data_IF_223324334398
#
_entry.id   IF_223324334398
#
_cell.length_a   1.000
_cell.length_b   1.000
_cell.length_c   1.000
_cell.angle_alpha   90.00
_cell.angle_beta   90.00
_cell.angle_gamma   90.00
#
_symmetry.space_group_name_H-M   'P 1'
#
loop_
_entity.id
_entity.type
_entity.pdbx_description
1 polymer ?
#
# COMPACT_ATOMS: atom_id res chain seq x y z
N UNK A 1 2.56 -57.25 -55.59
CA UNK A 1 1.78 -55.48 -55.56
C UNK A 1 2.75 -55.36 -54.48
N UNK A 2 4.00 -54.28 -54.82
CA UNK A 2 4.39 -53.07 -55.02
C UNK A 2 4.37 -52.56 -53.59
N UNK A 3 5.76 -51.99 -53.32
CA UNK A 3 6.74 -51.79 -52.41
C UNK A 3 6.08 -50.24 -52.82
N UNK A 4 6.04 -49.16 -51.49
CA UNK A 4 6.18 -47.78 -51.38
C UNK A 4 6.65 -46.88 -50.01
N UNK A 5 7.19 -46.36 -50.13
CA UNK A 5 8.31 -46.01 -49.28
C UNK A 5 7.38 -45.13 -48.78
N UNK A 6 8.39 -44.49 -47.22
CA UNK A 6 7.77 -43.30 -46.20
C UNK A 6 8.43 -43.18 -46.08
N UNK A 7 8.61 -41.54 -46.83
CA UNK A 7 9.72 -40.23 -45.87
C UNK A 7 8.88 -39.09 -45.77
N UNK A 8 9.39 -38.67 -44.92
CA UNK A 8 8.06 -37.48 -44.46
C UNK A 8 8.58 -36.62 -44.66
N UNK A 9 7.07 -35.56 -44.52
CA UNK A 9 6.99 -33.95 -44.79
C UNK A 9 7.02 -33.03 -43.43
N UNK A 10 7.77 -32.90 -42.98
CA UNK A 10 7.85 -31.90 -41.90
C UNK A 10 7.16 -30.64 -42.46
N UNK A 11 5.97 -30.00 -42.27
CA UNK A 11 5.56 -28.49 -42.42
C UNK A 11 5.35 -27.96 -40.91
N UNK A 12 6.17 -27.17 -40.83
CA UNK A 12 6.73 -26.45 -40.25
C UNK A 12 6.13 -24.90 -40.36
N UNK A 13 5.10 -24.19 -39.79
CA UNK A 13 4.59 -22.98 -40.14
C UNK A 13 4.09 -22.30 -39.13
N UNK A 14 4.96 -22.68 -37.81
CA UNK A 14 4.96 -21.12 -36.67
C UNK A 14 5.55 -20.01 -37.62
N UNK A 15 4.29 -19.58 -38.80
CA UNK A 15 4.39 -18.23 -39.07
C UNK A 15 4.36 -17.03 -37.73
N UNK A 16 5.90 -16.30 -37.71
CA UNK A 16 5.67 -15.55 -36.45
C UNK A 16 4.16 -14.34 -36.83
N UNK A 17 4.13 -13.91 -35.18
CA UNK A 17 2.94 -12.83 -35.57
C UNK A 17 3.69 -11.48 -36.22
N UNK A 18 2.86 -11.20 -36.89
CA UNK A 18 3.32 -9.51 -37.50
C UNK A 18 4.08 -8.99 -36.40
N UNK A 19 4.98 -8.36 -36.15
CA UNK A 19 5.37 -7.46 -34.98
C UNK A 19 4.51 -6.26 -35.69
N UNK A 20 3.98 -5.18 -34.10
CA UNK A 20 3.50 -4.38 -34.61
C UNK A 20 4.40 -2.85 -35.23
N UNK A 21 3.70 -2.71 -36.64
CA UNK A 21 4.57 -1.25 -37.11
C UNK A 21 4.71 -0.28 -35.72
N UNK A 22 5.62 0.60 -35.89
CA UNK A 22 5.96 1.45 -35.26
C UNK A 22 4.94 2.37 -34.84
N UNK A 23 4.30 2.78 -36.34
CA UNK A 23 3.10 3.76 -36.05
C UNK A 23 1.54 2.68 -35.27
N UNK A 24 1.98 1.36 -35.31
CA UNK A 24 0.64 0.88 -34.77
C UNK A 24 1.09 0.85 -32.93
N UNK A 25 2.44 0.89 -32.76
CA UNK A 25 2.91 1.37 -31.40
C UNK A 25 3.05 2.35 -30.82
N UNK A 26 3.15 3.04 -31.42
CA UNK A 26 2.26 4.90 -30.92
C UNK A 26 1.00 4.99 -30.71
N UNK A 27 -0.36 4.54 -32.32
CA UNK A 27 -1.32 4.65 -31.69
C UNK A 27 -1.88 3.70 -30.29
N UNK A 28 -0.74 2.92 -29.90
CA UNK A 28 -1.16 1.91 -28.52
C UNK A 28 -0.76 2.63 -27.39
N UNK A 29 0.14 3.54 -27.82
CA UNK A 29 0.97 4.08 -26.80
C UNK A 29 -0.07 5.51 -26.43
N UNK A 30 -0.58 6.14 -27.29
CA UNK A 30 -1.30 7.10 -27.64
C UNK A 30 -2.29 7.12 -26.22
N UNK A 31 -2.84 5.71 -26.00
CA UNK A 31 -4.43 5.42 -25.10
C UNK A 31 -3.62 5.33 -24.00
N UNK A 32 -2.46 5.17 -23.46
CA UNK A 32 -2.05 5.34 -22.61
C UNK A 32 -1.90 6.64 -21.14
N UNK A 33 -2.00 7.37 -22.69
CA UNK A 33 -2.01 8.63 -21.69
C UNK A 33 -3.25 9.60 -21.73
N UNK A 34 -4.37 8.93 -21.95
CA UNK A 34 -5.38 9.80 -22.23
C UNK A 34 -6.21 9.88 -20.56
N UNK A 35 -6.42 10.97 -19.89
CA UNK A 35 -6.99 11.47 -18.83
C UNK A 35 -8.04 10.06 -18.07
N UNK A 36 -7.66 9.54 -17.28
CA UNK A 36 -8.29 8.55 -16.73
C UNK A 36 -9.40 9.26 -16.15
N UNK A 37 -10.76 8.85 -16.80
CA UNK A 37 -11.68 9.49 -16.24
C UNK A 37 -12.78 9.43 -14.76
N UNK A 38 -12.41 9.85 -13.89
CA UNK A 38 -13.07 9.05 -12.69
C UNK A 38 -14.35 9.49 -12.25
N UNK A 39 -15.53 8.34 -11.98
CA UNK A 39 -16.52 8.52 -11.51
C UNK A 39 -16.50 9.29 -10.07
N UNK A 40 -17.93 9.68 -9.96
CA UNK A 40 -18.40 10.29 -8.64
C UNK A 40 -17.74 8.91 -7.06
N UNK A 41 -18.50 7.72 -7.87
CA UNK A 41 -18.46 6.54 -7.44
C UNK A 41 -16.91 6.14 -7.06
N UNK A 42 -16.24 5.97 -8.01
CA UNK A 42 -14.62 5.77 -7.84
C UNK A 42 -13.98 6.84 -6.60
N UNK A 43 -14.45 7.85 -6.24
CA UNK A 43 -13.88 8.82 -5.80
C UNK A 43 -14.12 8.89 -4.29
N UNK A 44 -14.95 8.62 -4.04
CA UNK A 44 -16.05 8.02 -2.85
C UNK A 44 -15.51 7.21 -2.48
N UNK A 45 -15.44 5.94 -3.25
CA UNK A 45 -14.63 4.88 -3.06
C UNK A 45 -13.07 4.62 -2.40
N UNK A 46 -12.35 5.49 -3.20
CA UNK A 46 -10.99 5.82 -2.90
C UNK A 46 -10.95 6.83 -1.30
N UNK A 47 -11.61 7.22 -0.93
CA UNK A 47 -11.78 7.38 0.20
C UNK A 47 -12.03 6.79 0.72
N UNK A 48 -12.88 6.15 0.77
CA UNK A 48 -13.34 5.16 1.84
C UNK A 48 -12.16 4.09 1.73
N UNK A 49 -11.52 3.73 0.82
CA UNK A 49 -10.27 2.72 0.47
C UNK A 49 -8.95 2.94 1.73
N UNK A 50 -9.14 4.58 1.43
CA UNK A 50 -8.06 4.96 2.65
C UNK A 50 -8.40 4.95 3.72
N UNK A 51 -9.85 4.96 4.15
CA UNK A 51 -9.85 5.16 5.53
C UNK A 51 -10.27 3.64 6.13
N UNK A 52 -9.89 2.63 5.21
CA UNK A 52 -9.52 0.97 5.47
C UNK A 52 -8.24 0.95 6.29
N UNK A 53 -7.33 1.28 5.46
CA UNK A 53 -6.22 0.94 5.77
C UNK A 53 -5.57 2.17 7.99
N UNK A 54 -6.78 2.53 8.27
CA UNK A 54 -6.59 2.72 9.63
C UNK A 54 -6.68 1.19 10.64
N UNK A 55 -7.83 0.66 9.89
CA UNK A 55 -7.59 -1.18 10.10
C UNK A 55 -6.68 -2.02 10.36
N UNK A 56 -5.08 -1.44 9.54
CA UNK A 56 -4.27 -2.12 9.48
C UNK A 56 -3.57 -1.38 10.68
N UNK A 57 -3.87 -0.48 11.34
CA UNK A 57 -3.11 -0.13 12.55
C UNK A 57 -3.31 -1.23 13.77
N UNK A 58 -4.42 -2.01 13.62
CA UNK A 58 -4.82 -3.23 14.92
C UNK A 58 -3.92 -3.98 13.96
N UNK A 59 -3.51 -4.64 13.18
CA UNK A 59 -3.17 -5.69 12.73
C UNK A 59 -1.90 -6.19 12.83
N UNK A 60 -1.30 -6.54 13.79
CA UNK A 60 0.13 -7.00 14.72
C UNK A 60 1.07 -7.31 13.57
N UNK A 61 0.75 -8.12 12.31
CA UNK A 61 1.56 -8.18 11.26
C UNK A 61 1.89 -6.90 9.84
N UNK A 62 0.79 -5.93 9.79
CA UNK A 62 1.57 -4.88 8.82
C UNK A 62 2.78 -4.43 9.86
N UNK A 63 3.64 -3.75 8.60
CA UNK A 63 5.06 -3.48 8.88
C UNK A 63 4.65 -2.33 9.69
N UNK A 64 6.05 -1.91 9.95
CA UNK A 64 6.02 -0.44 11.21
C UNK A 64 5.73 0.55 10.42
N UNK A 65 6.56 0.43 9.30
CA UNK A 65 6.35 1.93 8.24
C UNK A 65 4.96 2.10 7.58
N UNK A 66 4.58 1.05 6.89
CA UNK A 66 3.11 1.39 6.86
C UNK A 66 1.94 2.04 8.06
N UNK A 67 2.31 1.58 9.46
CA UNK A 67 1.99 1.65 9.87
C UNK A 67 1.99 3.54 10.80
N UNK A 68 3.34 3.57 10.69
CA UNK A 68 4.05 5.10 10.68
C UNK A 68 3.16 6.21 9.92
N UNK A 69 3.04 5.76 8.47
CA UNK A 69 2.65 6.30 7.50
C UNK A 69 0.87 6.32 7.68
N UNK A 70 0.60 5.78 8.14
CA UNK A 70 -0.90 6.10 8.62
C UNK A 70 -0.92 7.10 9.51
N UNK A 71 0.01 6.93 10.58
CA UNK A 71 0.08 7.68 11.94
C UNK A 71 0.25 8.77 11.68
N UNK A 72 0.71 9.30 10.33
CA UNK A 72 1.64 10.58 9.75
C UNK A 72 0.42 11.16 9.20
N UNK A 73 -0.43 10.59 8.01
CA UNK A 73 -1.43 11.07 7.63
C UNK A 73 -2.67 11.10 8.47
N UNK A 74 -2.95 10.74 9.37
CA UNK A 74 -4.09 10.61 10.73
C UNK A 74 -3.92 12.12 11.97
N UNK A 75 -2.83 11.98 12.16
CA UNK A 75 -2.02 12.88 13.00
C UNK A 75 -1.00 13.87 12.80
N UNK A 76 -0.09 14.34 12.15
CA UNK A 76 0.66 14.59 11.56
C UNK A 76 0.62 16.00 10.51
N UNK A 77 -0.46 15.48 9.19
CA UNK A 77 -0.62 16.05 8.08
C UNK A 77 -2.02 17.11 8.64
N UNK A 78 -1.82 17.50 9.81
CA UNK A 78 -3.42 18.39 10.16
C UNK A 78 -3.46 19.64 9.09
N UNK A 79 -2.41 20.17 9.06
CA UNK A 79 -2.47 21.45 8.03
C UNK A 79 -3.03 20.99 6.37
N UNK A 80 -2.90 19.48 5.97
CA UNK A 80 -3.58 19.24 4.75
C UNK A 80 -5.36 18.85 5.47
N UNK A 81 -5.83 18.87 6.20
CA UNK A 81 -7.12 18.67 6.71
C UNK A 81 -7.92 19.05 6.14
N UNK A 82 -8.03 20.46 4.91
CA UNK A 82 -8.92 20.43 3.97
C UNK A 82 -8.92 20.37 2.66
N UNK A 83 -7.71 19.70 2.47
CA UNK A 83 -6.95 18.94 0.69
C UNK A 83 -8.00 17.48 0.71
N UNK A 84 -8.39 17.51 -0.76
CA UNK A 84 -8.68 16.07 -1.01
C UNK A 84 -7.68 14.96 -0.79
N UNK A 85 -8.50 13.70 -0.28
CA UNK A 85 -8.01 12.60 0.59
C UNK A 85 -7.22 12.80 1.80
N UNK A 86 -7.06 14.07 2.47
CA UNK A 86 -7.05 13.95 3.79
C UNK A 86 -7.65 13.39 4.48
N UNK A 87 -7.44 12.40 5.78
CA UNK A 87 -7.82 12.06 6.59
C UNK A 87 -9.39 12.61 7.19
N UNK A 88 -9.54 13.83 7.11
CA UNK A 88 -10.92 14.99 7.90
C UNK A 88 -11.39 14.97 6.03
N UNK A 89 -10.80 15.05 5.42
CA UNK A 89 -11.97 15.24 4.20
C UNK A 89 -12.21 13.52 3.73
N UNK A 90 -11.69 12.43 3.71
CA UNK A 90 -11.95 10.88 4.01
C UNK A 90 -13.18 10.37 4.82
N UNK A 91 -13.10 10.88 6.58
CA UNK A 91 -14.43 11.01 6.98
C UNK A 91 -15.60 11.85 6.47
N UNK A 92 -15.40 12.99 6.18
CA UNK A 92 -16.49 13.92 5.62
C UNK A 92 -17.05 13.52 4.09
N UNK A 93 -16.26 13.38 3.50
CA UNK A 93 -17.33 12.19 2.32
C UNK A 93 -17.43 10.90 2.24
N UNK A 94 -17.11 10.14 3.09
CA UNK A 94 -17.68 8.84 3.19
C UNK A 94 -18.45 8.97 4.37
N UNK A 95 -18.94 9.60 4.95
CA UNK A 95 -20.04 9.83 5.80
C UNK A 95 -21.23 10.65 5.58
N UNK A 96 -20.92 11.21 4.40
CA UNK A 96 -21.97 12.15 4.01
C UNK A 96 -22.39 11.85 2.27
N UNK A 97 -21.61 11.34 1.47
CA UNK A 97 -21.94 10.60 0.33
C UNK A 97 -23.14 9.19 0.31
N UNK A 98 -24.20 9.35 -0.37
CA UNK A 98 -24.87 8.38 -0.60
C UNK A 98 -24.22 6.97 -1.64
N UNK A 99 -23.12 7.12 -1.57
CA UNK A 99 -22.64 6.23 -3.11
C UNK A 99 -21.12 5.71 -2.10
N UNK A 100 -21.38 6.58 -0.29
CA UNK A 100 -20.29 5.34 0.41
C UNK A 100 -20.91 4.41 0.25
N UNK A 101 -20.21 3.03 0.83
CA UNK A 101 -19.94 1.89 1.27
C UNK A 101 -20.88 1.29 2.36
N UNK A 102 -20.86 2.66 3.71
CA UNK A 102 -21.34 2.59 5.12
C UNK A 102 -22.56 3.25 4.81
N UNK A 103 -23.68 2.67 5.72
CA UNK A 103 -24.51 3.77 6.13
C UNK A 103 -24.39 5.14 6.51
N UNK A 104 -24.96 5.89 5.52
CA UNK A 104 -25.19 7.58 5.98
C UNK A 104 -24.97 8.41 7.01
N UNK A 105 -23.59 8.54 7.80
CA UNK A 105 -23.29 9.31 9.25
C UNK A 105 -23.54 10.61 9.20
N UNK A 106 -23.57 11.41 8.11
CA UNK A 106 -23.26 12.56 8.01
C UNK A 106 -22.06 13.17 8.54
N UNK A 107 -22.11 14.33 8.85
CA UNK A 107 -20.78 15.15 9.21
C UNK A 107 -19.91 14.58 10.68
N UNK A 108 -19.22 13.87 10.90
CA UNK A 108 -18.43 13.32 11.81
C UNK A 108 -17.06 14.11 12.41
N UNK A 109 -17.01 14.43 13.25
CA UNK A 109 -15.78 15.26 14.14
C UNK A 109 -15.24 14.16 14.23
N UNK A 110 -13.96 14.53 13.57
CA UNK A 110 -12.27 13.82 13.11
C UNK A 110 -11.34 13.78 14.53
N UNK A 111 -11.86 15.22 15.79
CA UNK A 111 -10.86 15.08 16.86
C UNK A 111 -11.40 13.52 17.29
N UNK A 112 -12.61 13.45 17.28
CA UNK A 112 -13.54 12.19 18.17
C UNK A 112 -13.16 11.06 17.98
N UNK A 113 -12.70 10.91 16.60
CA UNK A 113 -12.17 9.81 15.51
C UNK A 113 -10.75 9.49 16.15
N UNK A 114 -9.98 10.80 16.12
CA UNK A 114 -8.40 10.78 16.71
C UNK A 114 -8.08 10.38 17.98
N UNK A 115 -9.26 10.85 18.71
CA UNK A 115 -9.04 10.43 20.10
C UNK A 115 -9.11 8.86 20.05
N UNK A 116 -10.55 8.38 19.59
CA UNK A 116 -10.81 6.77 19.93
C UNK A 116 -9.28 5.95 19.13
N UNK A 117 -8.77 6.60 18.38
CA UNK A 117 -7.37 6.07 17.49
C UNK A 117 -6.26 5.81 18.78
N UNK A 118 -6.54 7.10 19.66
CA UNK A 118 -4.93 7.57 20.40
C UNK A 118 -5.04 6.51 21.52
N UNK A 119 -6.40 6.34 21.70
CA UNK A 119 -6.91 5.35 22.99
C UNK A 119 -6.20 4.07 22.65
N UNK A 120 -6.69 3.53 21.45
CA UNK A 120 -6.41 2.26 20.74
C UNK A 120 -4.99 2.12 20.53
N UNK A 121 -4.28 2.93 20.05
CA UNK A 121 -2.70 3.03 19.63
C UNK A 121 -2.01 1.97 20.30
N UNK A 122 -1.68 2.36 21.81
CA UNK A 122 -0.80 1.96 22.94
C UNK A 122 -0.56 0.32 22.83
N UNK A 123 -2.38 -0.07 22.88
CA UNK A 123 -2.23 -1.65 22.53
C UNK A 123 -1.87 -2.17 21.44
N UNK A 124 -2.04 -1.74 20.09
CA UNK A 124 -1.73 -1.77 19.29
C UNK A 124 -0.29 -2.05 18.65
N UNK A 125 0.50 -1.21 18.76
CA UNK A 125 1.88 -0.98 18.93
C UNK A 125 2.42 -1.73 20.03
N UNK A 126 2.32 -1.85 21.32
CA UNK A 126 2.80 -2.87 22.07
C UNK A 126 2.76 -4.21 21.39
N UNK A 127 1.99 -4.78 20.72
CA UNK A 127 1.37 -6.34 20.56
C UNK A 127 2.19 -6.05 19.12
N UNK A 128 2.89 -5.31 17.99
CA UNK A 128 3.62 -5.26 16.86
C UNK A 128 4.65 -5.44 17.73
N UNK A 129 5.50 -4.50 18.39
CA UNK A 129 6.66 -4.13 18.71
C UNK A 129 7.19 -5.25 19.14
N UNK A 130 6.11 -6.05 20.11
CA UNK A 130 6.97 -7.64 20.65
C UNK A 130 7.05 -8.69 19.77
N UNK A 131 6.81 -8.39 18.38
CA UNK A 131 7.68 -8.75 17.35
C UNK A 131 8.85 -9.11 16.99
N UNK A 132 9.40 -7.69 16.59
CA UNK A 132 10.60 -6.82 16.76
C UNK A 132 11.33 -7.26 17.49
N UNK A 133 12.56 -7.56 17.36
CA UNK A 133 13.87 -7.68 18.32
C UNK A 133 13.95 -6.25 19.04
N UNK A 134 14.63 -6.39 20.25
CA UNK A 134 14.67 -5.83 21.54
C UNK A 134 15.00 -4.12 21.35
N UNK A 135 16.41 -4.06 19.93
CA UNK A 135 17.13 -3.25 19.53
C UNK A 135 15.78 -2.39 18.97
N UNK A 136 14.70 -2.74 17.89
CA UNK A 136 13.85 -2.15 17.50
C UNK A 136 12.67 -1.70 18.34
N UNK A 137 12.10 -2.26 19.42
CA UNK A 137 11.65 -2.01 20.74
C UNK A 137 12.16 -0.20 20.99
N UNK A 138 13.24 -0.55 21.48
CA UNK A 138 14.01 0.15 22.05
C UNK A 138 14.32 1.57 21.62
N UNK A 139 13.98 1.18 20.31
CA UNK A 139 14.48 2.69 19.70
C UNK A 139 13.52 2.96 19.30
N UNK A 140 12.50 2.41 18.80
CA UNK A 140 10.93 3.61 18.75
C UNK A 140 10.43 3.22 20.28
N UNK A 141 10.76 3.15 21.15
CA UNK A 141 10.41 4.10 22.40
C UNK A 141 11.02 5.45 22.61
N UNK A 142 12.09 4.89 22.70
CA UNK A 142 13.47 6.33 22.83
C UNK A 142 13.52 7.39 21.91
N UNK A 143 13.49 6.95 20.93
CA UNK A 143 13.76 8.28 19.66
C UNK A 143 12.51 7.36 18.36
N UNK A 144 11.44 7.36 18.76
CA UNK A 144 10.21 7.79 17.09
C UNK A 144 10.87 8.34 16.14
N UNK A 145 11.34 9.29 16.23
CA UNK A 145 11.64 10.32 14.79
C UNK A 145 12.46 9.87 14.42
N UNK A 146 13.36 9.14 14.71
CA UNK A 146 14.69 8.72 14.08
C UNK A 146 14.20 7.51 13.31
N UNK A 147 13.45 7.00 14.12
CA UNK A 147 13.08 5.24 13.30
C UNK A 147 12.04 6.07 12.16
N UNK A 148 11.02 7.17 12.21
CA UNK A 148 10.63 7.15 11.26
C UNK A 148 11.25 7.76 10.44
N UNK A 149 12.65 9.25 10.59
CA UNK A 149 13.43 9.44 9.77
C UNK A 149 13.97 8.58 8.45
N UNK A 150 14.04 7.18 9.18
CA UNK A 150 14.83 6.08 8.80
C UNK A 150 13.79 5.38 7.46
N UNK A 151 12.87 4.92 8.34
CA UNK A 151 11.70 4.45 7.13
C UNK A 151 11.31 4.61 6.20
N UNK A 152 11.25 6.37 6.55
CA UNK A 152 10.85 7.63 5.47
C UNK A 152 11.96 7.24 4.35
N UNK A 153 12.94 7.43 4.11
CA UNK A 153 14.37 6.79 3.22
C UNK A 153 14.41 5.89 2.88
N UNK A 154 14.80 4.29 3.76
CA UNK A 154 14.36 3.00 3.21
C UNK A 154 13.42 2.49 4.33
N UNK A 155 12.15 2.27 3.58
CA UNK A 155 11.01 1.15 4.06
C UNK A 155 11.28 0.03 4.49
N UNK A 156 11.83 -0.40 3.95
CA UNK A 156 12.67 -2.02 4.03
C UNK A 156 13.49 -2.04 5.41
N UNK A 157 14.35 -0.73 5.49
CA UNK A 157 14.98 -1.02 6.69
C UNK A 157 15.26 -1.43 7.65
N UNK A 158 14.75 -1.80 8.58
CA UNK A 158 14.51 -2.60 9.65
C UNK A 158 14.28 -3.98 9.43
N UNK A 159 14.03 -4.34 7.95
CA UNK A 159 13.85 -5.85 7.54
C UNK A 159 15.56 -6.33 7.19
N UNK A 160 15.97 -4.96 6.69
CA UNK A 160 17.20 -5.35 6.27
C UNK A 160 18.64 -5.41 7.04
N UNK A 161 18.18 -4.63 8.28
CA UNK A 161 19.25 -4.58 9.87
C UNK A 161 18.79 -6.30 10.57
N UNK A 162 18.00 -6.50 10.35
CA UNK A 162 17.40 -7.85 11.28
C UNK A 162 18.16 -9.27 10.41
N UNK A 163 17.98 -8.31 9.34
CA UNK A 163 19.21 -9.87 8.47
C UNK A 163 20.32 -9.81 8.25
N UNK A 164 21.01 -8.73 8.61
CA UNK A 164 22.29 -8.42 8.95
C UNK A 164 22.85 -8.70 9.82
N UNK A 165 21.59 -8.70 11.27
CA UNK A 165 21.78 -9.29 12.31
C UNK A 165 22.02 -10.65 12.90
N UNK A 166 20.89 -11.46 11.80
CA UNK A 166 20.94 -12.61 11.94
C UNK A 166 22.44 -13.63 10.81
N UNK A 167 22.65 -12.48 9.73
CA UNK A 167 23.83 -13.10 9.50
C UNK A 167 25.43 -13.45 10.21
N UNK A 168 25.33 -11.94 10.99
CA UNK A 168 26.37 -11.68 11.70
C UNK A 168 26.37 -12.44 13.18
N UNK A 169 24.91 -12.93 13.65
CA UNK A 169 24.76 -13.87 14.32
C UNK A 169 25.55 -15.46 14.51
N UNK A 170 25.16 -15.73 12.67
CA UNK A 170 25.66 -16.99 12.86
C UNK A 170 27.09 -17.53 12.52
N UNK A 171 27.96 -16.34 11.89
CA UNK A 171 28.77 -16.04 11.83
C UNK A 171 29.99 -16.30 13.08
N UNK A 172 29.34 -16.03 14.26
CA UNK A 172 30.22 -16.69 15.85
C UNK A 172 29.11 -17.38 16.73
N UNK A 173 28.73 -18.57 15.60
CA UNK A 173 28.14 -19.79 16.53
C UNK A 173 29.46 -21.05 15.94
#
# INVERSE_FOLDING_TARGET
>A
MLNQTVTPLFSDTSRPAPIPERATLDTLLEDENSPVEWSEEDIVFLHWRLLQEINQLADPATPLEEKFDTLRWVFSEREKDGIPFSFVSCLRVVGCSPLSPITYCGRVDAEEVRDRLRHSLKAWLKVTLERYPAWVRNAVVHNPQWVEARLSRNPQWINEQIKQMSVQGDLFA
#
